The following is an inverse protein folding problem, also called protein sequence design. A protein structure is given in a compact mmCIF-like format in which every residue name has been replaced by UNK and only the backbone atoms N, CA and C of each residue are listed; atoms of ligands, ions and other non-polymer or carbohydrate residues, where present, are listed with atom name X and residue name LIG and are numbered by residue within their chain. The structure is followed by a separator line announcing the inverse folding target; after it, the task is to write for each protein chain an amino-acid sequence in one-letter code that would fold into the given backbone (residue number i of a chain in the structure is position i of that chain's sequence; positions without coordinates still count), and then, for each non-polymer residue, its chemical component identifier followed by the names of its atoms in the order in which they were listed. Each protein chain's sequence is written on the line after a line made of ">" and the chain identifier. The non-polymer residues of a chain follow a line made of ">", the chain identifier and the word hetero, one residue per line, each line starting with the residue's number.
data_IF_479923556911
#
_entry.id   IF_479923556911
#
_cell.length_a   1.000
_cell.length_b   1.000
_cell.length_c   1.000
_cell.angle_alpha   90.00
_cell.angle_beta   90.00
_cell.angle_gamma   90.00
#
_symmetry.space_group_name_H-M   'P 1'
#
loop_
_entity.id
_entity.type
_entity.pdbx_description
1 polymer ?
#
# COMPACT_ATOMS: atom_id res chain seq x y z
N UNK A 1 19.22 12.59 13.41
CA UNK A 1 19.02 11.18 13.27
C UNK A 1 17.57 11.42 12.18
N UNK A 2 17.16 10.79 12.04
CA UNK A 2 16.60 10.45 10.46
C UNK A 2 15.25 10.41 11.04
N UNK A 3 15.02 11.25 11.20
CA UNK A 3 12.61 10.93 12.20
C UNK A 3 12.37 10.74 11.31
N UNK A 4 12.68 10.23 9.45
CA UNK A 4 11.31 9.37 8.73
C UNK A 4 11.55 8.13 8.71
N UNK A 5 12.82 7.79 8.60
CA UNK A 5 13.19 6.38 8.62
C UNK A 5 13.28 5.64 10.08
N UNK A 6 12.95 6.41 10.87
CA UNK A 6 12.19 5.66 12.13
C UNK A 6 11.13 5.51 12.18
N UNK A 7 10.25 6.78 11.92
CA UNK A 7 8.96 6.53 11.23
C UNK A 7 8.24 5.67 10.46
N UNK A 8 9.01 5.50 9.57
CA UNK A 8 8.88 4.50 8.51
C UNK A 8 9.33 2.93 9.30
N UNK A 9 10.41 2.82 10.32
CA UNK A 9 10.31 1.63 10.65
C UNK A 9 9.42 0.92 11.32
N UNK A 10 8.62 1.73 12.39
CA UNK A 10 7.39 1.64 13.21
C UNK A 10 6.42 1.37 12.56
N UNK A 11 5.74 2.14 11.51
CA UNK A 11 4.90 1.55 10.82
C UNK A 11 4.93 0.21 9.89
N UNK A 12 6.38 0.25 9.43
CA UNK A 12 6.13 -1.24 9.32
C UNK A 12 6.01 -2.10 9.69
N UNK A 13 6.85 -2.11 11.05
CA UNK A 13 6.10 -3.15 12.43
C UNK A 13 4.73 -3.06 12.37
N UNK A 14 3.80 -2.14 12.46
CA UNK A 14 2.55 -2.35 12.56
C UNK A 14 1.87 -2.81 11.72
N UNK A 15 2.32 -2.65 10.43
CA UNK A 15 1.68 -2.97 9.24
C UNK A 15 2.00 -4.53 9.40
N UNK A 16 3.39 -5.29 9.56
CA UNK A 16 3.42 -6.47 9.77
C UNK A 16 2.71 -7.12 10.55
N UNK A 17 2.69 -6.70 12.16
CA UNK A 17 1.33 -7.25 13.15
C UNK A 17 0.17 -6.91 12.44
N UNK A 18 -0.57 -5.97 12.00
CA UNK A 18 -1.81 -5.95 11.07
C UNK A 18 -1.97 -7.35 10.08
N UNK A 19 -1.30 -7.45 9.43
CA UNK A 19 -0.67 -8.74 8.18
C UNK A 19 -1.34 -9.81 8.43
N UNK A 20 -2.25 -10.42 8.67
CA UNK A 20 -3.19 -11.55 8.91
C UNK A 20 -2.68 -12.85 8.21
N UNK A 21 -2.21 -12.47 6.81
CA UNK A 21 -2.06 -13.75 5.97
C UNK A 21 -0.32 -14.20 6.27
N UNK A 22 -0.47 -15.67 6.47
CA UNK A 22 1.06 -16.20 6.99
C UNK A 22 2.18 -16.37 5.77
N UNK A 23 1.82 -16.70 4.86
CA UNK A 23 2.59 -16.11 3.58
C UNK A 23 2.99 -15.08 3.16
N UNK A 24 2.47 -13.95 3.52
CA UNK A 24 2.40 -12.42 3.21
C UNK A 24 3.38 -11.78 4.58
N UNK A 25 2.85 -12.43 5.75
CA UNK A 25 3.77 -12.56 6.96
C UNK A 25 5.31 -12.96 6.47
N UNK A 26 5.41 -13.70 6.11
CA UNK A 26 6.61 -14.69 5.70
C UNK A 26 7.16 -13.95 4.64
N UNK A 27 6.52 -13.12 3.79
CA UNK A 27 7.24 -12.60 2.84
C UNK A 27 7.81 -10.85 3.46
N UNK A 28 6.93 -10.50 4.05
CA UNK A 28 7.38 -9.52 5.31
C UNK A 28 9.24 -9.25 5.61
N UNK A 29 9.13 -11.01 6.29
CA UNK A 29 10.30 -10.96 7.04
C UNK A 29 10.97 -11.05 6.00
N UNK A 30 11.28 -12.00 5.05
CA UNK A 30 12.42 -12.90 4.40
C UNK A 30 12.65 -12.06 2.95
N UNK A 31 11.54 -11.36 2.40
CA UNK A 31 11.92 -11.37 0.83
C UNK A 31 12.13 -9.80 0.75
N UNK A 32 13.31 -9.03 1.08
CA UNK A 32 14.21 -8.18 0.45
C UNK A 32 13.41 -6.77 -0.60
N UNK A 33 12.87 -7.78 -1.39
CA UNK A 33 12.08 -7.26 -2.26
C UNK A 33 10.97 -6.31 -1.88
N UNK A 34 10.05 -7.23 -1.37
CA UNK A 34 8.86 -6.88 -0.78
C UNK A 34 8.96 -5.92 0.36
N UNK A 35 9.66 -6.10 1.03
CA UNK A 35 10.40 -5.40 2.30
C UNK A 35 10.57 -3.93 1.62
N UNK A 36 11.56 -3.52 1.25
CA UNK A 36 11.74 -2.40 0.22
C UNK A 36 10.71 -1.92 -0.27
N UNK A 37 9.66 -2.33 -0.92
CA UNK A 37 8.40 -1.58 -1.53
C UNK A 37 7.45 -1.60 -0.92
N UNK A 38 7.65 -1.93 0.12
CA UNK A 38 6.58 -1.93 1.44
C UNK A 38 6.65 -0.78 2.11
N UNK A 39 8.12 -0.43 2.06
CA UNK A 39 8.61 0.70 2.63
C UNK A 39 8.02 1.90 2.30
N UNK A 40 8.77 1.49 1.20
CA UNK A 40 8.38 3.28 0.19
C UNK A 40 7.16 3.27 -0.03
N UNK A 41 6.15 2.44 0.24
CA UNK A 41 4.50 3.04 0.04
C UNK A 41 4.25 3.35 1.28
N UNK A 42 4.76 3.28 2.53
CA UNK A 42 4.49 3.57 3.94
C UNK A 42 4.96 4.98 4.39
N UNK A 43 6.28 4.99 3.14
CA UNK A 43 6.62 6.92 3.15
C UNK A 43 5.41 7.75 2.16
N UNK A 44 5.02 7.28 1.28
CA UNK A 44 3.72 7.72 0.59
C UNK A 44 2.74 7.75 1.53
N UNK A 45 2.10 6.73 2.64
CA UNK A 45 1.68 6.73 3.73
C UNK A 45 1.83 8.17 4.52
N UNK A 46 3.19 8.16 5.13
CA UNK A 46 4.09 9.43 5.78
C UNK A 46 3.97 10.37 5.30
N UNK A 47 4.31 10.68 4.02
CA UNK A 47 3.86 12.30 3.14
C UNK A 47 2.31 12.71 3.24
N UNK A 48 1.15 11.85 2.96
CA UNK A 48 0.16 11.94 3.26
C UNK A 48 -0.82 12.12 4.09
N UNK A 49 0.26 11.70 5.54
CA UNK A 49 -0.13 11.86 6.75
C UNK A 49 -1.61 10.80 7.24
N UNK A 50 -1.19 9.72 6.61
CA UNK A 50 -2.28 8.04 6.77
C UNK A 50 -1.73 7.76 7.76
N UNK A 51 -2.50 7.48 8.55
CA UNK A 51 -2.36 6.66 9.71
C UNK A 51 -2.43 4.97 9.31
N UNK A 52 -1.51 4.14 9.72
CA UNK A 52 -1.01 2.99 9.48
C UNK A 52 -2.00 1.81 10.43
N UNK A 53 -2.66 2.68 12.17
CA UNK A 53 -2.49 1.64 13.20
C UNK A 53 -3.63 0.38 12.57
N UNK A 54 -4.25 0.28 11.61
CA UNK A 54 -4.84 -0.41 11.26
C UNK A 54 -5.05 -1.10 9.71
N UNK A 55 -3.88 -0.48 9.42
CA UNK A 55 -3.90 -1.17 7.93
C UNK A 55 -2.77 -2.34 7.97
N UNK A 56 -3.09 -3.44 7.12
CA UNK A 56 -2.16 -4.34 6.85
C UNK A 56 -2.37 -4.69 5.50
N UNK A 57 -1.04 -5.70 5.26
CA UNK A 57 -1.26 -6.32 3.80
C UNK A 57 -1.96 -7.56 3.62
N UNK A 58 -2.83 -7.09 2.50
CA UNK A 58 -4.14 -8.14 2.75
C UNK A 58 -3.54 -9.30 1.69
N UNK A 59 -3.17 -8.97 0.12
CA UNK A 59 -3.09 -9.44 -1.20
C UNK A 59 -1.76 -9.04 -2.02
N UNK A 60 -1.09 -10.06 -2.37
CA UNK A 60 -0.19 -9.35 -3.61
C UNK A 60 -0.29 -10.05 -4.83
N UNK A 61 -1.51 -9.91 -5.64
CA UNK A 61 -1.68 -10.03 -7.01
C UNK A 61 -0.59 -11.24 -7.84
N UNK A 62 0.33 -9.80 -8.05
CA UNK A 62 1.28 -10.34 -8.76
C UNK A 62 3.01 -9.81 -7.67
N UNK A 63 3.80 -9.78 -7.92
CA UNK A 63 4.92 -9.11 -7.16
C UNK A 63 5.07 -7.83 -8.17
N UNK A 64 5.03 -6.78 -7.32
CA UNK A 64 4.80 -5.01 -7.52
C UNK A 64 3.26 -4.63 -7.33
N UNK A 65 2.60 -5.43 -6.91
CA UNK A 65 0.97 -5.60 -6.45
C UNK A 65 0.77 -5.64 -5.21
N UNK A 66 0.54 -4.72 -4.29
CA UNK A 66 -0.13 -4.79 -3.12
C UNK A 66 -0.99 -3.79 -2.90
N UNK A 67 -2.34 -4.92 -2.24
CA UNK A 67 -2.73 -4.53 -1.46
C UNK A 67 -3.01 -4.46 0.05
N UNK A 68 -3.05 -3.54 0.84
CA UNK A 68 -3.31 -3.20 1.93
C UNK A 68 -4.92 -3.11 2.50
N UNK A 69 -5.07 -3.54 3.96
CA UNK A 69 -6.56 -3.54 4.16
C UNK A 69 -6.68 -3.08 5.15
N UNK A 70 -7.60 -2.23 5.79
CA UNK A 70 -7.75 -1.38 6.87
C UNK A 70 -8.70 -2.13 7.81
N UNK A 71 -8.40 -3.44 8.36
CA UNK A 71 -9.48 -4.14 9.25
C UNK A 71 -10.61 -3.33 10.35
N UNK A 72 -10.36 -1.83 10.20
CA UNK A 72 -11.06 -1.08 11.22
C UNK A 72 -12.43 -0.87 10.43
N UNK A 73 -12.05 -0.13 8.92
CA UNK A 73 -13.53 0.77 8.14
C UNK A 73 -13.60 -0.52 7.19
N UNK A 74 -12.67 -1.96 7.07
CA UNK A 74 -13.08 -1.94 5.92
C UNK A 74 -12.26 -1.33 4.72
N UNK A 75 -11.88 -0.45 4.54
CA UNK A 75 -11.09 0.21 3.53
C UNK A 75 -9.92 -0.59 2.68
N UNK A 76 -10.03 -0.53 1.27
CA UNK A 76 -8.71 -1.31 0.86
C UNK A 76 -7.91 -0.15 0.26
N UNK A 77 -6.66 -0.37 -0.52
CA UNK A 77 -5.80 -0.01 -0.99
C UNK A 77 -4.91 -0.24 -1.88
N UNK A 78 -5.36 -0.80 -3.04
CA UNK A 78 -4.14 -0.94 -4.17
C UNK A 78 -3.11 -0.12 -5.03
N UNK A 79 -2.10 -0.75 -5.06
CA UNK A 79 -0.54 -0.55 -5.25
C UNK A 79 -0.09 -0.94 -6.69
N UNK A 80 -0.44 -0.33 -7.44
CA UNK A 80 -0.29 -1.55 -8.90
C UNK A 80 1.05 -1.26 -9.32
N UNK A 81 2.12 -1.80 -10.14
CA UNK A 81 2.99 -1.35 -11.07
C UNK A 81 4.14 -0.24 -10.60
N UNK A 82 3.87 0.03 -8.89
CA UNK A 82 4.22 0.98 -8.00
C UNK A 82 5.94 1.69 -8.03
N UNK A 83 6.25 0.20 -9.28
CA UNK A 83 8.22 0.68 -9.35
C UNK A 83 8.73 0.35 -10.77
N UNK A 84 7.50 0.87 -11.71
CA UNK A 84 8.12 1.08 -12.91
C UNK A 84 9.30 1.68 -13.35
N UNK A 85 10.45 1.78 -13.66
CA UNK A 85 11.47 2.37 -13.94
C UNK A 85 11.96 3.81 -13.45
N UNK A 86 10.54 4.53 -13.44
CA UNK A 86 10.55 6.22 -13.58
C UNK A 86 10.63 6.79 -11.89
N UNK A 87 10.13 5.30 -11.07
CA UNK A 87 10.36 5.52 -9.77
C UNK A 87 8.82 6.93 -9.01
N UNK A 88 8.06 6.69 -9.77
CA UNK A 88 6.75 7.91 -9.91
C UNK A 88 5.69 6.97 -8.99
N UNK A 89 5.09 8.10 -8.04
CA UNK A 89 3.63 6.64 -7.73
C UNK A 89 2.78 7.56 -8.87
N UNK A 90 2.59 6.07 -9.60
CA UNK A 90 1.45 6.23 -10.21
C UNK A 90 0.11 5.38 -9.92
N UNK A 91 -1.05 6.24 -9.01
CA UNK A 91 -2.50 5.33 -9.09
C UNK A 91 -2.50 4.37 -9.92
N UNK A 92 -2.74 3.73 -10.32
CA UNK A 92 -3.09 2.45 -11.37
C UNK A 92 -2.41 2.63 -12.58
N UNK A 93 -1.53 1.66 -13.35
CA UNK A 93 -1.36 1.54 -14.52
C UNK A 93 -2.67 0.61 -14.93
N UNK A 94 -3.42 1.55 -15.33
CA UNK A 94 -4.67 0.55 -16.07
C UNK A 94 -4.44 0.50 -17.47
N UNK A 95 -4.16 -0.66 -18.06
CA UNK A 95 -3.92 -1.33 -19.64
C UNK A 95 -5.10 -0.16 -19.84
N UNK A 96 -5.19 -0.15 -21.26
CA UNK A 96 -5.91 -0.02 -22.36
C UNK A 96 -7.48 -0.21 -22.19
N UNK A 97 -8.12 -1.74 -22.07
CA UNK A 97 -8.47 -2.30 -21.21
C UNK A 97 -8.80 -1.85 -19.95
N UNK A 98 -8.69 -1.96 -18.71
CA UNK A 98 -8.90 -1.74 -17.45
C UNK A 98 -9.97 -0.41 -17.22
N UNK A 99 -11.45 -0.73 -17.05
CA UNK A 99 -12.34 0.11 -16.76
C UNK A 99 -11.74 0.96 -14.92
N UNK A 100 -10.71 0.98 -14.64
CA UNK A 100 -10.17 1.52 -13.29
C UNK A 100 -9.96 3.41 -13.19
N UNK A 101 -10.45 3.99 -12.42
CA UNK A 101 -9.87 5.12 -12.31
C UNK A 101 -8.91 5.27 -11.97
N UNK A 102 -7.93 6.44 -12.69
CA UNK A 102 -7.12 6.98 -11.67
C UNK A 102 -7.05 7.99 -11.06
N UNK A 103 -5.80 7.69 -10.23
CA UNK A 103 -5.69 8.58 -9.17
C UNK A 103 -4.74 9.64 -9.23
N UNK A 104 -4.36 10.94 -8.73
CA UNK A 104 -3.04 11.74 -8.64
C UNK A 104 -2.50 11.78 -6.84
N UNK A 105 -3.16 11.22 -5.92
CA UNK A 105 -3.23 10.99 -4.70
C UNK A 105 -4.10 10.03 -3.87
N UNK A 106 -2.96 9.14 -2.79
CA UNK A 106 -3.74 8.18 -2.38
C UNK A 106 -5.08 9.21 -1.58
N UNK A 107 -5.50 9.53 -1.02
CA UNK A 107 -6.59 10.76 -0.69
C UNK A 107 -7.54 10.36 -2.05
N UNK A 108 -7.01 10.85 -3.32
CA UNK A 108 -8.05 10.56 -3.84
C UNK A 108 -8.75 9.37 -4.81
N UNK A 109 -7.63 8.23 -4.28
CA UNK A 109 -7.44 6.56 -4.44
C UNK A 109 -8.53 6.37 -4.00
N UNK A 110 -8.89 6.88 -1.93
CA UNK A 110 -9.34 6.21 -1.42
C UNK A 110 -10.93 6.88 -1.54
N UNK A 111 -11.13 8.03 -2.23
CA UNK A 111 -12.37 8.47 -2.50
C UNK A 111 -13.24 8.32 -3.61
N UNK A 112 -12.18 7.85 -4.42
CA UNK A 112 -12.54 7.25 -5.71
C UNK A 112 -13.60 5.57 -5.58
N UNK A 113 -12.65 4.93 -4.79
CA UNK A 113 -12.97 3.71 -4.27
C UNK A 113 -14.61 3.63 -3.54
N UNK A 114 -14.47 4.58 -2.83
CA UNK A 114 -15.79 5.08 -1.78
C UNK A 114 -16.95 5.00 -2.76
N UNK A 115 -16.60 5.78 -3.91
CA UNK A 115 -17.97 6.33 -4.97
C UNK A 115 -18.31 5.02 -5.85
N UNK A 116 -17.48 4.53 -6.09
CA UNK A 116 -17.53 2.95 -7.39
C UNK A 116 -18.18 1.71 -6.58
N UNK A 117 -17.97 1.54 -4.88
CA UNK A 117 -18.74 1.08 -4.55
C UNK A 117 -19.16 1.26 -3.09
N UNK A 118 -20.37 2.23 -3.30
CA UNK A 118 -21.04 2.98 -1.78
C UNK A 118 -21.97 1.81 -1.31
N UNK A 119 -21.11 0.96 -0.09
CA UNK A 119 -21.74 0.28 1.09
C UNK A 119 -22.85 0.96 1.34
#
# INVERSE_FOLDING_TARGET
>A
MNSDAERVRKNFEIVCGNTINIYLKDLLANNPKVIGDVKEILNSFNRECVSVLNWGLFEIPLEGNYRFLNWKTGEHLAFANYFSEEKSFLPMYVDEHSNEQVASTLKEAIEMEYKNDPK
#
